data_IF_658393585069
#
_entry.id   IF_658393585069
#
_cell.length_a   1.000
_cell.length_b   1.000
_cell.length_c   1.000
_cell.angle_alpha   90.00
_cell.angle_beta   90.00
_cell.angle_gamma   90.00
#
_symmetry.space_group_name_H-M   'P 1'
#
loop_
_entity.id
_entity.type
_entity.pdbx_description
1 polymer ?
#
# COMPACT_ATOMS: atom_id res chain seq x y z
N UNK A 1 -20.60 -4.93 -1.33
CA UNK A 1 -19.20 -5.30 -1.29
C UNK A 1 -18.34 -4.06 -1.56
N UNK A 2 -18.05 -3.33 -0.50
CA UNK A 2 -17.25 -2.12 -0.61
C UNK A 2 -17.53 -1.17 0.56
N UNK A 3 -16.74 -0.11 0.62
CA UNK A 3 -16.89 0.88 1.67
C UNK A 3 -17.12 2.27 1.06
N UNK A 4 -17.29 3.24 1.93
CA UNK A 4 -17.52 4.61 1.50
C UNK A 4 -16.19 5.28 1.15
N UNK A 5 -16.18 5.95 0.00
CA UNK A 5 -14.98 6.63 -0.46
C UNK A 5 -15.34 8.07 -0.83
N UNK A 6 -14.32 8.83 -1.20
CA UNK A 6 -14.51 10.21 -1.59
C UNK A 6 -14.40 11.12 -0.35
N UNK A 7 -14.69 10.53 0.80
CA UNK A 7 -14.63 11.26 2.05
C UNK A 7 -13.27 11.03 2.71
N UNK A 8 -12.93 9.76 2.85
CA UNK A 8 -11.66 9.38 3.47
C UNK A 8 -10.52 10.10 2.75
N UNK A 9 -9.31 9.85 3.22
CA UNK A 9 -8.13 10.47 2.63
C UNK A 9 -7.10 9.39 2.27
N UNK A 10 -6.63 8.70 3.29
CA UNK A 10 -5.65 7.65 3.09
C UNK A 10 -6.19 6.31 3.58
N UNK A 11 -6.85 6.36 4.73
CA UNK A 11 -7.42 5.16 5.32
C UNK A 11 -8.78 5.52 5.93
N UNK A 12 -9.25 4.65 6.81
CA UNK A 12 -10.53 4.87 7.47
C UNK A 12 -10.30 5.60 8.79
N UNK A 13 -9.86 4.84 9.79
CA UNK A 13 -9.60 5.40 11.10
C UNK A 13 -8.12 5.24 11.46
N UNK A 14 -7.84 5.37 12.74
CA UNK A 14 -6.48 5.23 13.23
C UNK A 14 -6.34 3.92 14.00
N UNK A 15 -5.70 2.96 13.36
CA UNK A 15 -5.49 1.66 13.97
C UNK A 15 -6.82 0.90 14.08
N UNK A 16 -7.01 0.26 15.22
CA UNK A 16 -8.22 -0.50 15.45
C UNK A 16 -8.11 -1.90 14.83
N UNK A 17 -7.00 -2.11 14.13
CA UNK A 17 -6.76 -3.38 13.48
C UNK A 17 -5.28 -3.74 13.55
N UNK A 18 -4.92 -4.44 14.62
CA UNK A 18 -3.54 -4.85 14.81
C UNK A 18 -3.12 -5.83 13.72
N UNK A 19 -2.64 -5.27 12.62
CA UNK A 19 -2.20 -6.08 11.49
C UNK A 19 -0.79 -6.62 11.78
N UNK A 20 -0.56 -7.88 11.33
CA UNK A 20 0.74 -8.52 11.53
C UNK A 20 1.78 -7.94 10.57
N UNK A 21 2.89 -7.51 11.15
CA UNK A 21 3.98 -6.94 10.37
C UNK A 21 4.34 -7.90 9.24
N UNK A 22 4.24 -9.18 9.54
CA UNK A 22 4.56 -10.21 8.56
C UNK A 22 3.70 -10.02 7.30
N UNK A 23 2.53 -9.44 7.51
CA UNK A 23 1.61 -9.19 6.41
C UNK A 23 1.84 -7.79 5.84
N UNK A 24 2.36 -6.92 6.68
CA UNK A 24 2.63 -5.55 6.28
C UNK A 24 3.91 -5.51 5.45
N UNK A 25 3.93 -4.59 4.49
CA UNK A 25 5.08 -4.44 3.62
C UNK A 25 5.89 -3.22 4.06
N UNK A 26 5.38 -2.05 3.70
CA UNK A 26 6.05 -0.81 4.05
C UNK A 26 5.09 0.10 4.82
N UNK A 27 5.66 1.18 5.35
CA UNK A 27 4.87 2.14 6.11
C UNK A 27 5.36 3.57 5.86
N UNK A 28 4.48 4.52 6.16
CA UNK A 28 4.80 5.92 5.97
C UNK A 28 4.26 6.75 7.13
N UNK A 29 5.18 7.43 7.81
CA UNK A 29 4.81 8.26 8.94
C UNK A 29 4.83 9.73 8.52
N UNK A 30 3.81 10.46 8.96
CA UNK A 30 3.71 11.87 8.63
C UNK A 30 4.08 12.73 9.84
N UNK A 31 4.37 13.99 9.56
CA UNK A 31 4.74 14.92 10.62
C UNK A 31 3.74 16.08 10.67
N UNK A 32 3.04 16.27 9.57
CA UNK A 32 2.06 17.34 9.48
C UNK A 32 0.84 17.03 10.34
N UNK A 33 -0.17 17.88 10.21
CA UNK A 33 -1.40 17.71 10.97
C UNK A 33 -1.76 16.23 11.06
N UNK A 34 -1.37 15.49 10.03
CA UNK A 34 -1.65 14.07 9.97
C UNK A 34 -0.94 13.37 11.14
N UNK A 35 0.37 13.54 11.18
CA UNK A 35 1.18 12.94 12.23
C UNK A 35 0.64 11.55 12.57
N UNK A 36 0.56 10.72 11.54
CA UNK A 36 0.07 9.36 11.72
C UNK A 36 0.98 8.39 10.96
N UNK A 37 0.97 7.15 11.42
CA UNK A 37 1.79 6.12 10.80
C UNK A 37 0.94 5.32 9.81
N UNK A 38 1.40 5.31 8.56
CA UNK A 38 0.69 4.60 7.51
C UNK A 38 1.34 3.22 7.32
N UNK A 39 0.48 2.21 7.28
CA UNK A 39 0.95 0.84 7.10
C UNK A 39 0.43 0.25 5.79
N UNK A 40 1.37 -0.10 4.92
CA UNK A 40 1.02 -0.67 3.63
C UNK A 40 1.27 -2.18 3.67
N UNK A 41 0.26 -2.93 3.23
CA UNK A 41 0.36 -4.38 3.20
C UNK A 41 0.71 -4.86 1.80
N UNK A 42 1.11 -6.12 1.73
CA UNK A 42 1.48 -6.72 0.46
C UNK A 42 0.27 -6.72 -0.47
N UNK A 43 -0.90 -6.65 0.14
CA UNK A 43 -2.14 -6.64 -0.62
C UNK A 43 -2.39 -5.26 -1.23
N UNK A 44 -1.47 -4.35 -0.93
CA UNK A 44 -1.57 -2.99 -1.43
C UNK A 44 -2.54 -2.16 -0.58
N UNK A 45 -2.99 -2.76 0.51
CA UNK A 45 -3.91 -2.09 1.41
C UNK A 45 -3.11 -1.23 2.39
N UNK A 46 -3.39 0.07 2.36
CA UNK A 46 -2.71 1.00 3.24
C UNK A 46 -3.69 1.51 4.29
N UNK A 47 -3.21 1.56 5.53
CA UNK A 47 -4.04 2.02 6.63
C UNK A 47 -3.25 3.05 7.45
N UNK A 48 -3.95 3.65 8.40
CA UNK A 48 -3.33 4.66 9.26
C UNK A 48 -3.36 4.14 10.70
N UNK A 49 -2.37 4.57 11.46
CA UNK A 49 -2.27 4.16 12.85
C UNK A 49 -1.61 5.28 13.66
N UNK A 50 -1.93 5.30 14.95
CA UNK A 50 -1.38 6.31 15.84
C UNK A 50 0.02 5.88 16.29
N UNK A 51 0.97 6.84 16.17
CA UNK A 51 2.35 6.58 16.56
C UNK A 51 2.50 6.57 18.08
N UNK A 52 1.38 6.78 18.76
CA UNK A 52 1.37 6.79 20.21
C UNK A 52 1.31 5.36 20.75
N UNK A 53 1.03 4.43 19.85
CA UNK A 53 0.94 3.03 20.22
C UNK A 53 2.35 2.44 20.30
N UNK A 54 2.65 1.83 21.44
CA UNK A 54 3.95 1.23 21.65
C UNK A 54 4.15 0.05 20.70
N UNK A 55 3.10 -0.75 20.57
CA UNK A 55 3.15 -1.91 19.69
C UNK A 55 3.44 -1.42 18.27
N UNK A 56 2.89 -0.26 17.95
CA UNK A 56 3.08 0.33 16.64
C UNK A 56 4.54 0.75 16.48
N UNK A 57 5.03 1.45 17.50
CA UNK A 57 6.40 1.92 17.49
C UNK A 57 7.37 0.74 17.38
N UNK A 58 6.98 -0.36 18.02
CA UNK A 58 7.80 -1.56 18.00
C UNK A 58 7.79 -2.16 16.60
N UNK A 59 6.61 -2.21 16.01
CA UNK A 59 6.45 -2.75 14.68
C UNK A 59 7.12 -1.82 13.67
N UNK A 60 7.01 -0.53 13.94
CA UNK A 60 7.60 0.47 13.06
C UNK A 60 9.11 0.24 12.97
N UNK A 61 9.69 -0.09 14.12
CA UNK A 61 11.12 -0.34 14.18
C UNK A 61 11.50 -1.51 13.26
N UNK A 62 10.69 -2.56 13.33
CA UNK A 62 10.93 -3.74 12.52
C UNK A 62 10.56 -3.45 11.06
N UNK A 63 9.41 -2.81 10.88
CA UNK A 63 8.94 -2.47 9.55
C UNK A 63 10.09 -1.96 8.68
N UNK A 64 10.92 -1.12 9.28
CA UNK A 64 12.05 -0.56 8.56
C UNK A 64 12.94 -1.69 8.05
N UNK A 65 13.18 -2.65 8.93
CA UNK A 65 14.01 -3.79 8.59
C UNK A 65 13.28 -4.71 7.60
N UNK A 66 11.99 -4.89 7.86
CA UNK A 66 11.17 -5.73 7.00
C UNK A 66 11.21 -5.19 5.57
N UNK A 67 11.26 -3.87 5.47
CA UNK A 67 11.30 -3.22 4.17
C UNK A 67 12.53 -2.31 4.08
N UNK A 68 13.63 -2.81 4.62
CA UNK A 68 14.88 -2.06 4.60
C UNK A 68 15.38 -1.94 3.16
N UNK A 69 15.71 -3.08 2.58
CA UNK A 69 16.19 -3.12 1.21
C UNK A 69 15.07 -3.52 0.25
N UNK A 70 14.15 -4.31 0.78
CA UNK A 70 13.02 -4.78 -0.02
C UNK A 70 12.53 -3.66 -0.94
N UNK A 71 12.32 -2.49 -0.35
CA UNK A 71 11.85 -1.34 -1.10
C UNK A 71 12.54 -1.32 -2.47
N UNK A 72 13.86 -1.41 -2.43
CA UNK A 72 14.64 -1.40 -3.66
C UNK A 72 14.40 -2.71 -4.42
N UNK A 73 14.37 -3.80 -3.67
CA UNK A 73 14.15 -5.11 -4.26
C UNK A 73 12.92 -5.10 -5.16
N UNK A 74 12.07 -4.11 -4.95
CA UNK A 74 10.86 -3.98 -5.74
C UNK A 74 10.84 -2.61 -6.42
N UNK A 75 10.66 -2.65 -7.74
CA UNK A 75 10.63 -1.42 -8.52
C UNK A 75 9.63 -1.56 -9.67
N UNK A 76 8.36 -1.66 -9.30
CA UNK A 76 7.31 -1.79 -10.29
C UNK A 76 7.43 -0.70 -11.35
N UNK A 77 7.68 -1.13 -12.58
CA UNK A 77 7.82 -0.20 -13.69
C UNK A 77 6.59 -0.30 -14.59
N UNK A 78 5.77 0.78 -14.57
CA UNK A 78 4.57 0.82 -15.38
C UNK A 78 4.90 1.06 -16.85
N UNK A 79 3.89 0.90 -17.69
CA UNK A 79 4.07 1.10 -19.12
C UNK A 79 2.95 1.99 -19.67
N UNK A 80 3.21 2.54 -20.85
CA UNK A 80 2.24 3.41 -21.50
C UNK A 80 1.31 2.62 -22.41
N UNK A 81 1.77 2.40 -23.64
CA UNK A 81 1.00 1.65 -24.61
C UNK A 81 1.88 0.65 -25.35
N UNK A 82 1.24 -0.20 -26.13
CA UNK A 82 1.95 -1.21 -26.90
C UNK A 82 1.57 -1.12 -28.38
N UNK A 83 2.31 -1.86 -29.19
CA UNK A 83 2.06 -1.88 -30.62
C UNK A 83 1.79 -3.31 -31.09
N UNK A 84 1.20 -3.40 -32.27
CA UNK A 84 0.87 -4.70 -32.85
C UNK A 84 0.71 -4.57 -34.37
N UNK A 85 0.63 -5.72 -35.02
CA UNK A 85 0.47 -5.75 -36.46
C UNK A 85 -1.01 -5.80 -36.84
N UNK A 86 -1.27 -5.58 -38.12
CA UNK A 86 -2.63 -5.59 -38.62
C UNK A 86 -3.10 -7.04 -38.79
N UNK A 87 -4.40 -7.19 -38.97
CA UNK A 87 -4.98 -8.51 -39.15
C UNK A 87 -5.91 -8.53 -40.36
N UNK A 88 -6.45 -9.71 -40.64
CA UNK A 88 -7.35 -9.87 -41.77
C UNK A 88 -7.89 -11.30 -41.78
N UNK A 89 -9.17 -11.43 -41.47
CA UNK A 89 -9.81 -12.73 -41.45
C UNK A 89 -11.32 -12.55 -41.62
N UNK A 90 -11.83 -13.12 -42.70
CA UNK A 90 -13.25 -13.04 -42.99
C UNK A 90 -13.95 -14.36 -42.67
N UNK A 91 -15.22 -14.26 -42.34
CA UNK A 91 -16.01 -15.44 -42.02
C UNK A 91 -16.98 -15.74 -43.16
N UNK A 92 -17.01 -17.00 -43.56
CA UNK A 92 -17.89 -17.43 -44.63
C UNK A 92 -19.32 -16.95 -44.38
N UNK A 93 -20.02 -16.66 -45.47
CA UNK A 93 -21.39 -16.20 -45.37
C UNK A 93 -21.59 -14.92 -46.19
#
# INVERSE_FOLDING_TARGET
>A
VGSEVSDKRTCVSLTTQRLPVSRIKTYTITEGSLRAVIFITKRGLKVCADPQATWVRDVVRSMDRKSNTRNNMIQTKPTGTQQSTNTAVTLTG
#
